data_IF_488918368073
#
_entry.id   IF_488918368073
#
_cell.length_a   1.000
_cell.length_b   1.000
_cell.length_c   1.000
_cell.angle_alpha   90.00
_cell.angle_beta   90.00
_cell.angle_gamma   90.00
#
_symmetry.space_group_name_H-M   'P 1'
#
loop_
_entity.id
_entity.type
_entity.pdbx_description
1 polymer ?
#
# COMPACT_ATOMS: atom_id res chain seq x y z
N UNK A 1 1.76 -8.12 -17.97
CA UNK A 1 0.60 -8.67 -17.08
C UNK A 1 -0.38 -8.20 -18.20
N UNK A 2 -1.14 -9.04 -18.50
CA UNK A 2 -2.18 -8.88 -19.20
C UNK A 2 -3.35 -7.82 -19.27
N UNK A 3 -3.77 -7.77 -18.01
CA UNK A 3 -4.42 -6.52 -17.25
C UNK A 3 -4.08 -5.46 -17.35
N UNK A 4 -2.83 -4.92 -17.31
CA UNK A 4 -2.20 -3.35 -16.94
C UNK A 4 -2.19 -3.21 -18.57
N UNK A 5 -2.01 -4.13 -19.05
CA UNK A 5 -1.64 -3.84 -21.27
C UNK A 5 -3.20 -3.37 -21.32
N UNK A 6 -3.73 -4.15 -21.23
CA UNK A 6 -5.23 -4.02 -22.02
C UNK A 6 -5.97 -2.65 -21.51
N UNK A 7 -5.79 -2.48 -19.88
CA UNK A 7 -6.16 -0.96 -19.01
C UNK A 7 -5.44 0.21 -20.13
N UNK A 8 -4.22 -0.31 -19.94
CA UNK A 8 -3.52 1.27 -20.93
C UNK A 8 -3.71 1.42 -22.28
N UNK A 9 -4.48 0.18 -23.08
CA UNK A 9 -5.09 0.19 -24.01
C UNK A 9 -6.21 0.79 -24.35
N UNK A 10 -7.19 0.45 -23.67
CA UNK A 10 -8.12 0.89 -23.26
C UNK A 10 -8.69 2.27 -23.00
N UNK A 11 -8.06 2.97 -22.07
CA UNK A 11 -8.05 4.22 -21.59
C UNK A 11 -6.80 5.23 -21.75
N UNK A 12 -5.88 4.96 -22.90
CA UNK A 12 -5.24 5.52 -23.78
C UNK A 12 -4.25 6.46 -23.15
N UNK A 13 -3.69 5.77 -21.89
CA UNK A 13 -3.06 6.26 -21.00
C UNK A 13 -1.57 6.47 -21.31
N UNK A 14 -0.78 7.06 -21.59
CA UNK A 14 0.57 7.73 -21.38
C UNK A 14 1.71 7.72 -20.31
N UNK A 15 1.65 7.57 -19.48
CA UNK A 15 2.27 8.05 -18.04
C UNK A 15 1.51 7.50 -16.79
N UNK A 16 1.49 5.75 -17.00
CA UNK A 16 0.80 4.80 -15.46
C UNK A 16 1.79 4.90 -14.69
N UNK A 17 2.10 5.30 -13.54
CA UNK A 17 2.89 4.57 -12.23
C UNK A 17 1.98 3.65 -11.45
N UNK A 18 2.58 2.60 -11.55
CA UNK A 18 1.60 1.66 -10.69
C UNK A 18 2.03 1.19 -9.54
N UNK A 19 1.34 1.83 -8.20
CA UNK A 19 2.30 1.23 -7.17
C UNK A 19 1.33 0.22 -6.36
N UNK A 20 2.29 -0.58 -5.79
CA UNK A 20 1.66 -2.34 -5.00
C UNK A 20 2.65 -2.51 -4.34
N UNK A 21 1.74 -3.49 -2.76
CA UNK A 21 2.40 -3.65 -2.09
C UNK A 21 3.45 -4.76 -2.05
N UNK A 22 4.40 -4.88 -1.21
CA UNK A 22 5.68 -5.56 -1.14
C UNK A 22 5.69 -7.57 -1.20
N UNK A 23 4.15 -7.76 -1.07
CA UNK A 23 3.67 -9.12 -1.50
C UNK A 23 3.09 -9.65 -2.60
N UNK A 24 3.01 -8.32 -4.11
CA UNK A 24 2.53 -8.63 -4.81
C UNK A 24 3.44 -8.73 -6.42
N UNK A 25 4.40 -8.37 -5.41
CA UNK A 25 5.28 -8.42 -7.26
C UNK A 25 6.79 -9.10 -7.15
N UNK A 26 6.70 -10.25 -7.52
CA UNK A 26 8.15 -10.93 -7.76
C UNK A 26 9.45 -10.08 -8.49
N UNK A 27 10.45 -10.43 -8.41
CA UNK A 27 11.71 -9.72 -9.18
C UNK A 27 11.13 -10.09 -10.83
N UNK A 28 10.38 -11.03 -11.48
CA UNK A 28 9.95 -11.26 -12.51
C UNK A 28 8.98 -10.60 -13.01
N UNK A 29 8.01 -10.22 -11.95
CA UNK A 29 7.05 -9.10 -12.33
C UNK A 29 7.58 -7.31 -12.67
N UNK A 30 7.88 -7.20 -11.58
CA UNK A 30 8.77 -5.64 -11.88
C UNK A 30 9.59 -5.90 -13.02
N UNK A 31 10.40 -7.11 -13.80
CA UNK A 31 11.54 -7.17 -14.79
C UNK A 31 10.29 -6.54 -15.78
N UNK A 32 9.08 -8.09 -16.37
CA UNK A 32 8.62 -7.54 -17.32
C UNK A 32 7.43 -6.04 -17.09
N UNK A 33 7.69 -5.42 -15.93
CA UNK A 33 6.50 -4.23 -16.11
C UNK A 33 8.16 -3.09 -16.78
N UNK A 34 8.98 -3.15 -16.25
CA UNK A 34 10.01 -2.33 -16.69
C UNK A 34 10.39 -2.16 -17.95
N UNK A 35 10.10 -3.40 -18.81
CA UNK A 35 10.22 -4.28 -20.36
C UNK A 35 9.13 -3.71 -20.92
N UNK A 36 8.31 -3.35 -20.16
CA UNK A 36 6.75 -2.95 -21.14
C UNK A 36 6.95 -1.12 -20.73
N UNK A 37 7.92 -0.59 -20.38
CA UNK A 37 8.37 0.68 -20.30
C UNK A 37 7.17 1.16 -19.54
N UNK A 38 6.93 0.21 -18.41
CA UNK A 38 5.64 0.68 -17.55
C UNK A 38 6.18 1.12 -16.03
N UNK A 39 6.47 2.41 -15.70
CA UNK A 39 6.53 2.98 -14.32
C UNK A 39 5.83 2.40 -13.22
N UNK A 40 6.78 1.61 -12.05
CA UNK A 40 5.87 1.43 -10.65
C UNK A 40 7.01 1.90 -9.64
N UNK A 41 6.18 1.78 -8.82
CA UNK A 41 6.59 2.10 -7.33
C UNK A 41 5.97 0.94 -5.97
N UNK A 42 6.96 -0.11 -5.19
CA UNK A 42 6.67 -1.19 -4.91
C UNK A 42 7.29 -0.90 -3.35
N UNK A 43 6.69 -1.59 -2.43
CA UNK A 43 7.19 -1.77 -1.00
C UNK A 43 8.36 -2.82 -0.76
N UNK A 44 9.56 -2.69 -0.70
CA UNK A 44 10.79 -3.18 -0.66
C UNK A 44 10.01 -4.07 1.06
N UNK A 45 11.37 -5.06 1.02
CA UNK A 45 11.00 -6.13 1.89
C UNK A 45 12.41 -5.26 2.95
N UNK A 46 12.66 -5.55 4.29
CA UNK A 46 13.01 -4.99 5.28
C UNK A 46 14.74 -5.95 4.95
N UNK A 47 14.61 -7.03 4.92
CA UNK A 47 15.56 -7.86 4.21
C UNK A 47 16.67 -7.48 3.24
N UNK A 48 16.44 -6.47 2.46
CA UNK A 48 17.04 -5.52 1.70
C UNK A 48 17.91 -4.92 1.78
N UNK A 49 17.17 -3.95 2.70
CA UNK A 49 18.02 -2.97 3.76
C UNK A 49 19.38 -3.34 4.07
N UNK A 50 19.91 -3.99 4.40
CA UNK A 50 21.34 -4.71 4.58
C UNK A 50 22.03 -4.42 3.52
N UNK A 51 21.86 -4.45 2.39
CA UNK A 51 22.41 -4.44 0.89
C UNK A 51 22.12 -3.01 0.33
N UNK A 52 21.04 -2.47 0.44
CA UNK A 52 20.57 -1.44 -0.15
C UNK A 52 21.15 -0.16 0.86
N UNK A 53 21.63 -0.07 1.86
CA UNK A 53 21.86 1.09 2.65
C UNK A 53 23.54 0.35 3.43
N UNK A 54 24.03 0.12 2.79
CA UNK A 54 25.72 -0.69 3.13
C UNK A 54 26.30 0.16 3.22
N UNK A 55 26.69 1.08 1.90
CA UNK A 55 27.32 2.84 2.16
C UNK A 55 26.95 3.10 2.93
N UNK A 56 25.63 3.81 3.57
CA UNK A 56 24.96 4.33 4.65
C UNK A 56 25.55 4.02 6.19
N UNK A 57 25.06 2.72 6.01
CA UNK A 57 25.45 1.80 7.42
C UNK A 57 26.96 2.29 7.47
N UNK A 58 27.81 2.00 7.00
CA UNK A 58 29.51 2.59 7.26
C UNK A 58 30.06 3.93 7.62
N UNK A 59 29.28 4.34 6.96
CA UNK A 59 29.28 6.04 7.13
C UNK A 59 28.82 6.71 8.15
N UNK A 60 27.44 6.48 8.08
CA UNK A 60 26.67 7.28 8.71
C UNK A 60 26.06 6.46 9.92
N UNK A 61 26.43 5.21 10.13
CA UNK A 61 25.49 3.82 11.17
C UNK A 61 24.46 4.07 11.19
N UNK A 62 23.85 3.41 11.85
CA UNK A 62 22.15 3.51 12.21
C UNK A 62 21.17 3.63 13.13
N UNK A 63 21.47 4.91 13.46
CA UNK A 63 21.57 5.87 14.22
C UNK A 63 20.42 6.77 13.40
N UNK A 64 19.38 7.10 13.32
CA UNK A 64 18.41 7.27 12.26
C UNK A 64 17.75 8.45 13.17
N UNK A 65 17.39 9.48 12.28
CA UNK A 65 16.41 10.79 12.90
C UNK A 65 14.88 10.73 12.51
N UNK A 66 14.37 10.79 13.22
CA UNK A 66 12.87 10.58 12.67
C UNK A 66 12.49 11.34 11.35
N UNK A 67 11.79 10.77 10.65
CA UNK A 67 11.59 11.00 8.95
C UNK A 67 12.68 11.33 8.23
N UNK A 68 14.11 10.59 8.40
CA UNK A 68 14.88 10.62 7.96
C UNK A 68 14.91 10.37 6.54
N UNK A 69 15.01 10.13 5.28
CA UNK A 69 14.98 9.44 4.00
C UNK A 69 16.29 8.91 3.57
N UNK A 70 16.79 7.87 2.93
CA UNK A 70 18.20 7.70 2.14
C UNK A 70 17.55 7.20 1.04
N UNK A 71 18.09 8.05 0.15
CA UNK A 71 17.65 7.78 -1.40
C UNK A 71 19.02 6.95 -2.07
N UNK A 72 18.76 5.53 -2.27
CA UNK A 72 20.02 4.48 -2.86
C UNK A 72 19.38 3.62 -3.79
N UNK A 73 19.78 2.59 -3.92
CA UNK A 73 19.84 1.78 -5.31
C UNK A 73 19.76 0.46 -4.46
N UNK A 74 18.69 -0.47 -5.40
CA UNK A 74 18.67 -2.16 -4.34
C UNK A 74 19.12 -3.17 -5.98
N UNK A 75 19.76 -3.97 -6.16
CA UNK A 75 20.10 -4.82 -7.01
C UNK A 75 18.33 -5.77 -7.52
N UNK A 76 18.67 -5.64 -9.05
CA UNK A 76 17.25 -6.38 -9.69
C UNK A 76 17.27 -7.92 -8.87
N UNK A 77 18.33 -8.51 -8.90
CA UNK A 77 18.84 -9.88 -8.80
C UNK A 77 19.83 -10.28 -7.50
N UNK A 78 20.20 -10.75 -7.14
CA UNK A 78 20.32 -11.58 -5.64
C UNK A 78 21.95 -11.81 -6.38
N UNK A 79 22.41 -11.79 -8.08
CA UNK A 79 24.38 -11.56 -8.20
C UNK A 79 24.64 -10.09 -7.73
N UNK A 80 24.88 -9.86 -6.99
CA UNK A 80 25.89 -8.54 -6.44
C UNK A 80 26.59 -8.35 -7.55
N UNK A 81 25.94 -7.27 -8.67
CA UNK A 81 26.94 -6.29 -9.28
C UNK A 81 27.03 -5.02 -8.56
N UNK A 82 28.38 -4.97 -7.91
CA UNK A 82 28.35 -4.14 -7.13
C UNK A 82 28.50 -2.56 -7.49
N UNK A 83 26.84 -2.07 -7.51
CA UNK A 83 27.02 -0.79 -8.25
C UNK A 83 26.71 0.24 -7.34
N UNK A 84 26.29 -0.57 -6.25
CA UNK A 84 27.04 0.50 -4.57
C UNK A 84 28.04 0.19 -3.94
N UNK A 85 28.90 1.42 -4.16
CA UNK A 85 30.50 0.93 -3.33
C UNK A 85 30.69 1.42 -2.18
N UNK A 86 30.58 0.55 -1.03
CA UNK A 86 30.90 1.12 -0.08
C UNK A 86 31.95 2.30 0.26
N UNK A 87 32.98 1.87 -0.20
CA UNK A 87 34.06 2.70 0.17
C UNK A 87 34.43 4.05 -0.40
N UNK A 88 32.65 4.81 -0.88
CA UNK A 88 32.60 5.94 -1.62
C UNK A 88 31.40 6.65 -0.12
N UNK A 89 31.76 7.69 0.23
CA UNK A 89 31.12 8.34 1.05
C UNK A 89 30.04 9.16 0.84
N UNK A 90 29.22 8.28 -0.25
CA UNK A 90 27.90 8.79 -0.91
C UNK A 90 26.64 7.70 -1.24
N UNK A 91 25.66 8.08 -1.14
CA UNK A 91 24.58 7.74 -2.16
C UNK A 91 24.67 6.89 -3.48
N UNK A 92 24.80 5.81 -3.51
CA UNK A 92 24.85 5.88 -5.55
C UNK A 92 23.38 6.97 -5.98
N UNK A 93 23.19 8.06 -6.38
CA UNK A 93 22.28 8.36 -7.11
C UNK A 93 21.66 7.77 -8.33
N UNK A 94 20.29 6.69 -8.06
CA UNK A 94 19.93 6.11 -8.91
C UNK A 94 20.20 6.44 -10.97
N UNK A 95 19.99 6.01 -11.73
CA UNK A 95 20.56 6.55 -12.99
C UNK A 95 20.10 5.05 -14.09
N UNK A 96 19.37 5.05 -14.75
CA UNK A 96 18.51 3.80 -15.61
C UNK A 96 19.95 3.21 -16.67
N UNK A 97 20.60 4.20 -17.22
CA UNK A 97 21.77 4.35 -17.84
C UNK A 97 22.55 3.35 -16.91
N UNK A 98 23.31 3.76 -16.22
CA UNK A 98 24.17 3.92 -15.36
C UNK A 98 24.12 2.18 -14.57
N UNK A 99 23.09 2.65 -14.17
CA UNK A 99 22.48 1.40 -13.11
C UNK A 99 21.47 0.29 -13.60
N UNK A 100 21.91 -0.32 -14.74
CA UNK A 100 21.38 -1.19 -15.45
C UNK A 100 20.91 -2.44 -14.66
N UNK A 101 21.80 -3.06 -13.63
CA UNK A 101 21.26 -3.66 -12.88
C UNK A 101 20.56 -3.93 -11.47
N UNK A 102 20.55 -2.69 -11.54
CA UNK A 102 19.83 -2.44 -9.88
C UNK A 102 18.51 -1.26 -10.82
N UNK A 103 17.08 -1.18 -9.57
CA UNK A 103 16.55 -0.31 -9.72
C UNK A 103 16.77 0.70 -8.09
N UNK A 104 15.88 1.49 -8.56
CA UNK A 104 16.02 2.83 -7.31
C UNK A 104 15.54 2.13 -6.02
N UNK A 105 16.01 2.64 -4.84
CA UNK A 105 15.56 2.01 -3.66
C UNK A 105 15.62 3.08 -2.24
N UNK A 106 14.12 3.52 -2.39
CA UNK A 106 14.27 4.37 -1.47
C UNK A 106 13.97 4.14 0.39
N UNK A 107 14.12 4.06 0.87
CA UNK A 107 14.05 3.89 2.39
C UNK A 107 13.77 5.55 3.35
N UNK A 108 13.06 5.23 4.05
CA UNK A 108 12.49 6.38 5.19
C UNK A 108 12.03 5.45 6.93
N UNK A 109 13.30 6.24 7.71
CA UNK A 109 12.87 5.64 9.03
C UNK A 109 11.69 6.86 9.83
N UNK A 110 10.93 6.20 10.61
CA UNK A 110 9.96 6.58 11.34
C UNK A 110 9.71 5.76 12.79
N UNK A 111 9.91 6.87 13.68
CA UNK A 111 9.99 6.68 15.03
C UNK A 111 8.55 6.40 15.75
N UNK A 112 7.75 5.97 15.34
CA UNK A 112 6.27 5.33 15.52
C UNK A 112 6.55 4.45 14.92
N UNK A 113 7.08 4.04 14.05
CA UNK A 113 7.26 2.76 13.59
C UNK A 113 8.21 1.94 14.28
N UNK A 114 9.11 2.28 14.33
CA UNK A 114 10.39 1.93 15.38
C UNK A 114 9.69 1.61 16.40
N UNK A 115 8.95 2.26 17.25
CA UNK A 115 8.48 1.69 18.99
C UNK A 115 7.39 0.14 18.36
N UNK A 116 7.16 0.44 17.45
CA UNK A 116 5.75 -0.66 16.81
C UNK A 116 6.68 -2.08 16.52
N UNK A 117 7.36 -1.83 15.97
CA UNK A 117 8.70 -2.67 15.30
C UNK A 117 9.20 -3.71 16.72
N UNK A 118 10.22 -2.63 17.30
CA UNK A 118 10.53 -3.27 18.69
C UNK A 118 9.52 -4.12 19.38
N UNK A 119 8.48 -3.62 19.73
CA UNK A 119 7.60 -4.32 20.48
C UNK A 119 7.22 -6.05 20.01
N UNK A 120 6.89 -5.64 18.43
CA UNK A 120 6.94 -7.12 17.93
C UNK A 120 8.22 -7.68 17.81
N UNK A 121 9.23 -7.51 17.76
CA UNK A 121 10.51 -7.97 17.88
C UNK A 121 10.78 -8.41 19.03
N UNK A 122 10.18 -7.77 20.49
CA UNK A 122 10.78 -8.02 21.60
C UNK A 122 9.98 -9.37 21.80
N UNK A 123 8.44 -9.45 21.62
CA UNK A 123 7.93 -10.55 21.65
C UNK A 123 8.36 -12.24 20.39
N UNK A 124 8.87 -11.77 19.53
CA UNK A 124 9.64 -12.63 18.67
C UNK A 124 10.59 -13.23 19.47
N UNK A 125 11.71 -12.66 20.19
CA UNK A 125 12.73 -12.47 21.05
C UNK A 125 12.11 -13.76 22.24
N UNK A 126 11.24 -12.79 22.81
CA UNK A 126 10.56 -14.06 24.16
C UNK A 126 10.13 -15.29 23.38
N UNK A 127 9.58 -14.91 22.88
CA UNK A 127 9.20 -16.70 22.06
C UNK A 127 10.28 -17.20 21.53
N UNK A 128 11.16 -16.82 21.08
CA UNK A 128 12.68 -17.53 20.52
C UNK A 128 13.59 -17.97 21.82
N UNK A 129 13.85 -17.28 22.98
CA UNK A 129 14.39 -17.72 24.14
C UNK A 129 13.06 -18.87 24.73
N UNK A 130 12.22 -18.57 25.31
CA UNK A 130 11.62 -19.98 25.45
C UNK A 130 11.28 -21.03 25.00
N UNK A 131 11.81 -20.82 24.05
CA UNK A 131 11.40 -22.10 22.92
C UNK A 131 13.19 -22.61 23.10
N UNK A 132 14.04 -22.64 23.46
CA UNK A 132 15.41 -22.72 23.84
C UNK A 132 15.51 -23.22 24.68
N UNK A 133 14.68 -22.80 26.26
CA UNK A 133 14.76 -22.58 27.29
C UNK A 133 13.92 -24.18 27.71
N UNK A 134 13.07 -24.67 26.26
CA UNK A 134 12.30 -25.91 26.66
C UNK A 134 10.46 -25.71 27.10
N UNK A 135 10.42 -24.70 27.22
CA UNK A 135 9.08 -23.90 27.76
C UNK A 135 7.74 -24.39 26.62
N UNK A 136 8.28 -24.31 25.87
CA UNK A 136 6.84 -24.37 24.70
C UNK A 136 7.69 -25.37 23.54
N UNK A 137 6.83 -25.94 23.09
CA UNK A 137 7.24 -26.72 22.11
C UNK A 137 5.71 -27.33 21.23
N UNK A 138 6.31 -26.13 19.72
CA UNK A 138 5.53 -26.91 18.21
C UNK A 138 6.15 -26.95 16.93
N UNK A 139 6.95 -25.48 16.97
CA UNK A 139 7.25 -25.05 15.62
C UNK A 139 8.35 -24.16 16.04
N UNK A 140 9.22 -24.31 15.27
CA UNK A 140 10.72 -23.52 15.38
C UNK A 140 10.43 -21.88 15.01
N UNK A 141 10.67 -20.93 16.13
CA UNK A 141 10.12 -19.70 15.91
C UNK A 141 11.33 -18.59 15.07
N UNK A 142 11.28 -17.91 14.26
CA UNK A 142 12.27 -16.98 14.26
C UNK A 142 12.68 -16.30 15.44
N UNK A 143 13.89 -16.42 14.77
CA UNK A 143 15.87 -15.77 15.43
C UNK A 143 15.76 -17.57 16.47
N UNK A 144 15.66 -18.59 15.98
CA UNK A 144 15.90 -20.22 16.31
C UNK A 144 16.75 -20.85 15.18
N UNK A 145 18.02 -21.28 15.54
CA UNK A 145 18.99 -21.94 14.46
C UNK A 145 18.90 -23.50 15.58
N UNK A 146 19.57 -24.33 15.00
CA UNK A 146 19.71 -25.51 15.76
C UNK A 146 21.04 -25.84 15.33
N UNK A 147 21.84 -26.44 16.14
CA UNK A 147 23.74 -26.55 16.14
C UNK A 147 24.18 -27.60 16.90
N UNK A 148 24.44 -28.81 16.12
CA UNK A 148 23.98 -30.21 16.22
C UNK A 148 22.80 -30.26 17.00
N UNK A 149 22.43 -31.22 18.14
CA UNK A 149 20.93 -31.78 18.44
C UNK A 149 20.51 -30.88 19.53
N UNK A 150 20.77 -29.24 19.51
CA UNK A 150 20.21 -28.14 20.39
C UNK A 150 19.79 -26.93 19.30
N UNK A 151 18.97 -26.28 20.38
CA UNK A 151 18.24 -25.43 19.35
C UNK A 151 19.02 -24.24 20.38
N UNK A 152 19.57 -23.04 20.04
CA UNK A 152 19.84 -21.64 20.23
C UNK A 152 19.25 -20.68 19.60
N UNK A 153 19.35 -19.49 20.45
CA UNK A 153 19.00 -18.16 19.77
C UNK A 153 20.06 -17.90 18.87
N UNK A 154 19.42 -17.32 17.58
CA UNK A 154 20.44 -16.67 16.55
C UNK A 154 20.55 -15.26 16.64
N UNK A 155 21.50 -15.02 17.62
CA UNK A 155 21.56 -13.42 18.27
C UNK A 155 22.31 -12.70 16.95
N UNK A 156 22.60 -13.39 15.85
CA UNK A 156 22.94 -12.62 14.69
C UNK A 156 22.38 -12.26 14.11
N UNK A 157 21.19 -12.60 13.74
CA UNK A 157 19.55 -12.64 13.23
C UNK A 157 18.92 -11.76 13.46
N UNK A 158 18.95 -11.87 15.11
CA UNK A 158 17.97 -10.65 16.22
C UNK A 158 18.81 -9.43 16.05
N UNK A 159 20.12 -8.97 16.31
CA UNK A 159 20.97 -7.94 16.02
C UNK A 159 20.55 -7.20 14.85
N UNK A 160 20.76 -7.98 13.23
CA UNK A 160 20.18 -7.33 12.03
C UNK A 160 18.67 -6.98 12.14
N UNK A 161 17.70 -7.50 12.71
CA UNK A 161 16.59 -7.39 12.86
C UNK A 161 16.17 -5.76 13.88
N UNK A 162 16.72 -5.98 14.95
CA UNK A 162 17.09 -4.67 15.56
C UNK A 162 17.40 -3.69 15.12
N UNK A 163 18.83 -4.03 14.34
CA UNK A 163 19.48 -2.79 13.27
C UNK A 163 18.29 -1.82 12.25
N UNK A 164 17.34 -2.58 12.44
CA UNK A 164 16.82 -2.38 10.72
C UNK A 164 15.24 -1.31 11.07
N UNK A 165 15.13 -1.68 12.52
CA UNK A 165 13.92 -1.51 12.96
C UNK A 165 13.33 0.37 12.47
N UNK A 166 12.21 0.07 12.45
CA UNK A 166 11.36 1.90 11.90
C UNK A 166 12.01 1.84 10.50
N UNK A 167 12.79 1.26 9.72
CA UNK A 167 12.57 1.40 7.89
C UNK A 167 11.97 0.83 7.87
N UNK A 168 11.38 1.51 6.73
CA UNK A 168 10.48 1.75 5.52
C UNK A 168 10.79 1.53 4.15
N UNK A 169 11.26 0.30 3.00
CA UNK A 169 11.73 0.70 2.23
C UNK A 169 10.75 0.79 0.93
N UNK A 170 11.44 1.73 0.06
CA UNK A 170 10.17 2.02 -1.39
C UNK A 170 11.06 1.09 -2.70
N UNK A 171 11.10 0.37 -3.57
CA UNK A 171 11.86 0.23 -5.01
C UNK A 171 10.97 0.88 -6.02
N UNK A 172 11.58 1.25 -6.84
CA UNK A 172 10.79 1.75 -8.22
C UNK A 172 11.56 1.85 -9.34
N UNK A 173 11.28 1.94 -10.68
CA UNK A 173 11.98 2.71 -12.02
C UNK A 173 11.85 3.95 -12.62
N UNK A 174 11.38 5.13 -11.18
CA UNK A 174 10.86 6.44 -11.73
C UNK A 174 12.76 6.77 -11.04
N UNK A 175 12.87 7.74 -12.33
CA UNK A 175 13.89 8.36 -11.71
C UNK A 175 13.88 9.98 -10.86
N UNK A 176 14.76 10.18 -10.07
CA UNK A 176 14.83 11.23 -8.88
C UNK A 176 14.38 12.54 -9.31
N UNK A 177 14.77 12.76 -10.77
CA UNK A 177 14.48 14.02 -11.61
C UNK A 177 12.98 13.77 -12.36
N UNK A 178 12.07 12.91 -12.63
CA UNK A 178 10.60 12.78 -12.57
C UNK A 178 10.38 12.54 -10.96
N UNK A 179 10.53 12.11 -10.26
CA UNK A 179 9.98 12.22 -8.84
C UNK A 179 10.66 12.01 -7.75
N UNK A 180 10.63 13.07 -6.61
CA UNK A 180 10.88 13.07 -5.25
C UNK A 180 11.30 11.50 -4.72
N UNK A 181 12.45 11.43 -3.35
CA UNK A 181 11.69 10.53 -2.86
C UNK A 181 10.63 10.41 -1.82
N UNK A 182 10.49 12.13 -1.45
CA UNK A 182 9.13 12.11 -0.72
C UNK A 182 7.96 11.99 -1.54
N UNK A 183 7.74 12.67 -2.84
CA UNK A 183 5.98 11.79 -3.63
C UNK A 183 6.65 10.66 -3.87
N UNK A 184 7.58 9.75 -3.93
CA UNK A 184 7.44 8.24 -3.73
C UNK A 184 7.44 7.54 -2.75
N UNK A 185 7.73 8.10 -1.36
CA UNK A 185 7.18 7.61 -0.34
C UNK A 185 5.43 7.95 -0.05
N UNK A 186 4.68 9.55 -0.72
CA UNK A 186 3.81 10.07 -0.02
C UNK A 186 2.87 8.76 -1.33
N UNK A 187 3.16 8.58 -2.95
CA UNK A 187 1.83 7.87 -3.75
C UNK A 187 2.18 6.66 -3.35
N UNK A 188 3.28 5.87 -2.80
CA UNK A 188 2.70 4.43 -1.81
C UNK A 188 1.57 4.71 -0.20
N UNK A 189 2.08 5.81 0.39
CA UNK A 189 1.13 5.89 1.26
C UNK A 189 -0.63 5.78 0.79
N UNK A 190 -0.48 6.69 -0.82
CA UNK A 190 -2.15 6.50 -1.33
C UNK A 190 -2.54 5.36 -1.58
N UNK A 191 -1.86 3.77 -1.74
CA UNK A 191 -2.96 2.85 -1.50
C UNK A 191 -3.64 2.28 -0.23
N UNK A 192 -3.40 3.19 0.92
CA UNK A 192 -4.51 3.02 1.75
C UNK A 192 -5.57 3.94 1.85
N UNK A 193 -5.65 4.68 0.57
CA UNK A 193 -6.96 5.00 0.27
C UNK A 193 -7.75 4.05 -0.63
N UNK A 194 -7.14 3.12 -1.74
CA UNK A 194 -7.31 1.88 -2.56
C UNK A 194 -7.76 1.11 -1.37
N UNK A 195 -6.96 0.56 -0.34
CA UNK A 195 -7.06 -0.27 0.63
C UNK A 195 -8.42 -0.04 1.55
N UNK A 196 -8.40 1.03 1.92
CA UNK A 196 -10.00 1.69 2.31
C UNK A 196 -10.89 1.72 1.88
N UNK A 197 -11.17 1.75 0.47
CA UNK A 197 -12.24 1.49 -0.70
C UNK A 197 -12.68 0.14 -0.94
N UNK A 198 -11.38 -1.13 -0.66
CA UNK A 198 -11.50 -2.37 -0.33
C UNK A 198 -12.01 -2.97 0.59
N UNK A 199 -11.82 -2.47 2.04
CA UNK A 199 -12.88 -2.34 2.94
C UNK A 199 -13.92 -2.10 3.10
N UNK A 200 -13.93 -0.61 3.11
CA UNK A 200 -15.48 -0.18 2.77
C UNK A 200 -16.23 -1.12 1.41
N UNK A 201 -15.79 -1.46 0.63
CA UNK A 201 -16.40 -2.00 -0.33
C UNK A 201 -16.84 -3.84 0.20
N UNK A 202 -16.22 -4.13 1.13
CA UNK A 202 -16.30 -5.36 1.93
C UNK A 202 -17.47 -5.77 3.19
N UNK A 203 -17.53 -4.47 3.88
CA UNK A 203 -18.42 -3.94 4.77
C UNK A 203 -19.77 -3.78 4.24
N UNK A 204 -19.51 -2.32 3.40
CA UNK A 204 -20.95 -1.55 3.06
C UNK A 204 -21.55 -1.73 2.17
N UNK A 205 -20.37 -2.57 0.75
CA UNK A 205 -21.17 -2.76 -0.78
C UNK A 205 -21.10 -4.46 -0.38
N UNK A 206 -20.68 -5.24 0.43
CA UNK A 206 -21.08 -6.51 0.57
C UNK A 206 -19.87 -7.25 -0.84
N UNK A 207 -18.92 -6.48 -1.36
CA UNK A 207 -18.27 -7.00 -2.23
C UNK A 207 -17.81 -8.55 -2.59
N UNK A 208 -17.45 -9.36 -1.31
CA UNK A 208 -17.36 -10.70 -1.65
C UNK A 208 -18.47 -11.04 -2.14
N UNK A 209 -17.91 -11.93 -3.57
CA UNK A 209 -19.10 -12.80 -4.12
C UNK A 209 -18.93 -14.12 -3.68
N UNK A 210 -19.71 -13.96 -2.20
CA UNK A 210 -19.91 -15.18 -1.36
C UNK A 210 -20.92 -16.69 -1.79
N UNK A 211 -21.94 -16.23 -2.45
CA UNK A 211 -22.51 -16.76 -3.86
C UNK A 211 -22.68 -17.02 -5.27
N UNK A 212 -22.05 -16.00 -5.36
CA UNK A 212 -21.62 -16.29 -7.16
C UNK A 212 -21.17 -17.38 -7.45
N UNK A 213 -21.31 -17.92 -8.80
CA UNK A 213 -20.37 -19.36 -8.82
C UNK A 213 -20.23 -19.14 -10.21
N UNK A 214 -21.17 -18.38 -11.21
CA UNK A 214 -20.94 -17.85 -13.07
C UNK A 214 -20.00 -16.72 -12.71
N UNK A 215 -19.28 -16.86 -13.85
CA UNK A 215 -18.17 -15.91 -14.42
C UNK A 215 -18.86 -14.53 -14.40
N UNK A 216 -20.22 -14.95 -15.32
CA UNK A 216 -21.30 -13.63 -15.71
C UNK A 216 -21.90 -12.19 -14.13
N UNK A 217 -21.98 -13.51 -13.71
CA UNK A 217 -22.65 -13.12 -12.33
C UNK A 217 -21.68 -12.66 -11.12
N UNK A 218 -20.31 -12.98 -11.29
CA UNK A 218 -19.37 -12.28 -10.42
C UNK A 218 -18.76 -11.18 -11.37
N UNK A 219 -18.72 -11.11 -12.36
CA UNK A 219 -18.30 -9.61 -13.02
C UNK A 219 -19.45 -8.69 -13.28
N UNK A 220 -20.74 -9.21 -12.80
CA UNK A 220 -22.07 -7.81 -12.60
C UNK A 220 -21.90 -7.98 -11.26
N UNK A 221 -22.23 -8.69 -10.46
CA UNK A 221 -21.67 -7.95 -8.68
C UNK A 221 -20.78 -6.92 -8.26
N UNK A 222 -19.66 -7.85 -8.93
CA UNK A 222 -18.38 -6.66 -8.98
C UNK A 222 -18.28 -5.43 -9.36
N UNK A 223 -19.07 -5.16 -10.98
CA UNK A 223 -19.57 -4.06 -11.46
C UNK A 223 -19.80 -3.43 -10.62
N UNK A 224 -21.06 -3.54 -10.30
CA UNK A 224 -22.37 -3.01 -9.35
C UNK A 224 -21.79 -1.99 -8.08
N UNK A 225 -20.63 -2.87 -7.50
CA UNK A 225 -19.81 -2.81 -6.32
C UNK A 225 -18.92 -1.99 -6.56
N UNK A 226 -18.12 -1.57 -7.70
CA UNK A 226 -17.45 -0.99 -8.06
C UNK A 226 -17.75 0.53 -8.43
N UNK A 227 -19.29 0.49 -9.31
CA UNK A 227 -19.63 1.74 -9.69
C UNK A 227 -20.39 2.53 -8.33
N UNK A 228 -21.10 1.55 -7.35
CA UNK A 228 -21.49 2.39 -6.10
C UNK A 228 -20.66 3.09 -4.69
N UNK A 229 -19.06 1.79 -5.07
CA UNK A 229 -17.52 2.91 -4.16
C UNK A 229 -17.38 3.82 -5.22
N UNK A 230 -17.45 4.42 -6.70
CA UNK A 230 -17.11 5.51 -7.25
C UNK A 230 -17.94 6.58 -6.77
N UNK A 231 -19.57 6.04 -6.90
CA UNK A 231 -20.62 7.09 -6.85
C UNK A 231 -20.73 7.77 -5.34
N UNK A 232 -20.13 6.81 -4.51
CA UNK A 232 -19.99 7.08 -2.85
C UNK A 232 -18.61 7.80 -2.92
N UNK A 233 -17.27 7.71 -3.48
CA UNK A 233 -16.47 8.56 -3.39
C UNK A 233 -16.52 9.46 -3.74
N UNK A 234 -17.36 9.97 -5.20
CA UNK A 234 -17.89 11.18 -5.80
C UNK A 234 -18.62 12.15 -4.83
N UNK A 235 -19.90 11.37 -4.07
CA UNK A 235 -20.82 11.99 -3.21
C UNK A 235 -19.91 12.28 -1.81
N UNK A 236 -18.70 11.95 -1.77
CA UNK A 236 -18.37 12.01 0.24
C UNK A 236 -17.20 13.16 -0.22
N UNK A 237 -16.34 13.34 -1.57
CA UNK A 237 -15.44 14.53 -2.63
C UNK A 237 -16.58 15.85 -2.34
N UNK A 238 -17.58 15.68 -2.81
CA UNK A 238 -18.39 16.72 -3.08
C UNK A 238 -19.04 17.37 -2.17
N UNK A 239 -19.69 16.61 -0.97
CA UNK A 239 -20.16 16.75 0.43
C UNK A 239 -18.97 17.14 1.41
N UNK A 240 -18.21 16.49 1.61
CA UNK A 240 -17.11 16.81 2.69
C UNK A 240 -17.58 15.24 3.65
N UNK A 241 -18.72 15.05 3.30
CA UNK A 241 -19.08 14.12 4.56
C UNK A 241 -18.79 12.58 4.50
N UNK A 242 -18.39 11.86 5.72
CA UNK A 242 -18.49 10.58 5.45
C UNK A 242 -19.73 10.06 4.83
N UNK A 243 -19.23 8.41 3.99
CA UNK A 243 -20.18 8.19 3.29
C UNK A 243 -21.44 6.96 4.08
N UNK A 244 -21.16 7.35 5.28
CA UNK A 244 -22.48 6.54 5.91
C UNK A 244 -22.93 7.64 6.61
N UNK A 245 -22.59 9.21 6.60
CA UNK A 245 -23.30 10.29 7.03
C UNK A 245 -24.38 10.44 6.40
N UNK A 246 -23.65 10.55 4.87
CA UNK A 246 -24.62 11.02 3.54
C UNK A 246 -25.49 9.70 3.84
N UNK A 247 -25.24 8.71 3.62
CA UNK A 247 -26.39 6.88 3.63
C UNK A 247 -27.51 7.31 4.47
N UNK A 248 -26.57 7.70 5.57
CA UNK A 248 -28.20 7.80 6.93
C UNK A 248 -29.24 8.99 6.93
N UNK A 249 -28.53 10.00 5.84
CA UNK A 249 -29.33 11.23 6.09
C UNK A 249 -30.13 11.52 4.87
N UNK A 250 -30.07 10.46 3.50
CA UNK A 250 -30.64 10.45 2.40
C UNK A 250 -31.35 9.51 2.51
N UNK A 251 -31.19 8.32 2.51
CA UNK A 251 -31.64 6.94 2.19
C UNK A 251 -33.20 7.29 3.19
N UNK A 252 -33.71 7.67 4.27
CA UNK A 252 -35.12 8.14 4.62
C UNK A 252 -35.39 9.17 3.53
N UNK A 253 -35.00 10.13 2.58
CA UNK A 253 -35.84 10.54 1.52
C UNK A 253 -36.45 9.73 0.29
N UNK A 254 -38.04 9.61 0.85
CA UNK A 254 -38.62 8.97 -0.46
C UNK A 254 -39.83 9.61 -0.79
N UNK A 255 -40.26 9.57 -2.53
CA UNK A 255 -41.46 9.98 -3.16
C UNK A 255 -42.18 8.60 -2.18
N UNK A 256 -43.68 9.04 -2.44
CA UNK A 256 -44.58 8.54 -2.34
C UNK A 256 -45.70 8.79 -3.36
N UNK A 257 -46.00 7.78 -4.13
CA UNK A 257 -47.23 7.94 -5.37
C UNK A 257 -48.12 7.10 -4.88
N UNK A 258 -49.38 7.80 -4.97
CA UNK A 258 -50.80 7.07 -4.18
C UNK A 258 -51.98 7.97 -5.63
N UNK A 259 -52.50 6.65 -5.68
CA UNK A 259 -53.55 6.46 -6.53
C UNK A 259 -54.91 6.50 -5.58
N UNK A 260 -55.23 7.86 -6.28
CA UNK A 260 -56.86 7.95 -5.38
C UNK A 260 -58.31 8.33 -6.63
N UNK A 261 -59.42 7.23 -6.63
CA UNK A 261 -60.08 8.28 -7.43
C UNK A 261 -59.47 7.77 -8.86
N UNK A 262 -58.78 6.57 -9.59
CA UNK A 262 -58.27 7.02 -10.63
C UNK A 262 -57.11 7.83 -10.96
N UNK A 263 -56.74 8.73 -10.19
CA UNK A 263 -55.89 10.11 -10.25
C UNK A 263 -54.50 9.42 -9.53
N UNK A 264 -53.30 9.67 -10.01
CA UNK A 264 -52.27 9.10 -9.52
C UNK A 264 -51.49 10.35 -9.28
N UNK A 265 -50.65 11.14 -8.00
CA UNK A 265 -50.37 12.18 -7.63
C UNK A 265 -48.80 11.22 -6.97
N UNK A 266 -47.93 12.28 -7.14
CA UNK A 266 -46.71 11.88 -6.43
C UNK A 266 -46.50 12.82 -5.52
N UNK A 267 -45.91 12.32 -4.23
CA UNK A 267 -46.17 13.52 -3.18
C UNK A 267 -44.31 13.19 -2.93
N UNK A 268 -43.38 14.49 -2.77
CA UNK A 268 -42.00 14.14 -2.71
C UNK A 268 -41.69 14.14 -1.14
N UNK A 269 -40.60 13.69 -1.05
CA UNK A 269 -40.10 13.58 0.37
C UNK A 269 -40.51 15.56 1.11
N UNK A 270 -40.23 15.18 2.45
CA UNK A 270 -39.86 16.35 3.62
C UNK A 270 -38.58 16.23 3.55
N UNK A 271 -37.98 17.39 3.05
CA UNK A 271 -36.45 17.61 3.39
C UNK A 271 -36.12 18.85 4.15
N UNK A 272 -35.79 18.79 4.83
CA UNK A 272 -35.07 19.54 5.97
C UNK A 272 -34.02 20.62 5.72
N UNK A 273 -33.63 21.51 5.98
CA UNK A 273 -32.66 22.66 5.87
C UNK A 273 -31.40 21.81 5.55
N UNK A 274 -30.92 20.70 6.75
CA UNK A 274 -29.68 20.17 6.59
C UNK A 274 -29.64 19.40 5.01
N UNK A 275 -30.50 18.25 5.04
CA UNK A 275 -30.63 17.73 3.72
C UNK A 275 -30.20 18.40 2.47
N UNK A 276 -31.32 19.29 2.48
CA UNK A 276 -30.83 19.99 1.41
C UNK A 276 -29.58 20.72 1.00
N UNK A 277 -28.78 21.12 2.05
CA UNK A 277 -27.45 21.36 1.65
C UNK A 277 -26.71 20.40 1.17
N UNK A 278 -27.18 18.92 1.88
CA UNK A 278 -26.60 17.85 0.94
C UNK A 278 -26.97 17.71 0.09
N UNK A 279 -27.78 18.01 -0.77
CA UNK A 279 -28.31 17.76 -2.49
C UNK A 279 -27.62 18.65 -2.29
N UNK A 280 -27.34 20.18 -2.55
CA UNK A 280 -27.30 21.12 -2.91
C UNK A 280 -25.34 21.05 -3.22
N UNK A 281 -24.85 20.46 -2.67
CA UNK A 281 -23.75 20.12 -2.37
C UNK A 281 -23.20 18.73 -3.40
N UNK A 282 -24.35 18.24 -3.40
CA UNK A 282 -24.08 16.79 -4.81
C UNK A 282 -24.39 17.52 -5.55
N UNK A 283 -25.26 18.52 -6.38
CA UNK A 283 -25.45 18.86 -7.75
C UNK A 283 -24.71 20.00 -8.14
N UNK A 284 -24.27 20.79 -7.16
CA UNK A 284 -23.60 22.43 -7.69
C UNK A 284 -22.45 22.00 -6.09
N UNK A 285 -21.42 21.69 -6.71
CA UNK A 285 -20.16 21.43 -5.88
C UNK A 285 -19.50 22.82 -5.84
N UNK A 286 -19.91 23.70 -4.22
CA UNK A 286 -19.72 24.39 -3.85
C UNK A 286 -18.04 24.67 -4.02
N UNK A 287 -17.15 25.17 -4.61
CA UNK A 287 -15.59 25.33 -4.47
C UNK A 287 -14.99 25.43 -3.31
N UNK A 288 -15.30 24.46 -2.48
CA UNK A 288 -14.75 24.10 -0.78
C UNK A 288 -13.31 23.49 -1.26
N UNK A 289 -12.30 24.29 -0.48
CA UNK A 289 -10.78 23.83 -0.65
C UNK A 289 -10.26 22.40 -0.91
#
# INVERSE_FOLDING_TARGET
MPIVQQFIERHQLADLVMVADAGMLSAANLKALDEANLRFIVGSRSTKAPVDLESHFRWHGDAFTDGQVIDTITPKSGKHRRENDPKHKAEPKWDPKEHEASWRAVWAYSHKRAVRDRKTLGLQEDKARAVVAGEKAAHKPRFVKTTGDANVVDEASLARAYRLVGLKGYVTNVAVETMSAAEVIASYHDLWHVEQSFRMSKTDLAARPMFHRKRDAIEAHLTIVFTALAVAREAQARTGLAIRNIVRQLRPLRSATITINGATQTLPPAISLDQQAILDDLIDPSARH
#
